data_IF_708926742767
#
_entry.id   IF_708926742767
#
_cell.length_a   1.000
_cell.length_b   1.000
_cell.length_c   1.000
_cell.angle_alpha   90.00
_cell.angle_beta   90.00
_cell.angle_gamma   90.00
#
_symmetry.space_group_name_H-M   'P 1'
#
loop_
_entity.id
_entity.type
_entity.pdbx_description
1 polymer ?
#
# COMPACT_ATOMS: atom_id res chain seq x y z
N UNK A 1 14.06 -6.95 28.91
CA UNK A 1 13.06 -5.85 28.25
C UNK A 1 12.05 -7.18 27.26
N UNK A 2 10.63 -7.35 27.55
CA UNK A 2 9.84 -7.85 26.87
C UNK A 2 10.03 -7.18 25.61
N UNK A 3 10.26 -7.33 24.45
CA UNK A 3 9.75 -6.85 23.41
C UNK A 3 8.27 -7.36 23.05
N UNK A 4 7.42 -5.95 23.09
CA UNK A 4 5.89 -5.61 22.69
C UNK A 4 6.01 -6.02 21.35
N UNK A 5 5.01 -7.25 20.92
CA UNK A 5 4.91 -7.38 19.83
C UNK A 5 3.21 -8.00 19.47
N UNK A 6 2.62 -7.00 19.35
CA UNK A 6 1.65 -6.62 19.20
C UNK A 6 0.29 -7.71 18.42
N UNK A 7 0.83 -8.02 17.08
CA UNK A 7 0.23 -8.60 16.02
C UNK A 7 0.60 -10.24 15.61
N UNK A 8 1.93 -10.12 16.31
CA UNK A 8 2.27 -11.85 16.58
C UNK A 8 3.23 -11.79 15.39
N UNK A 9 3.88 -10.99 14.29
CA UNK A 9 4.41 -11.19 12.89
C UNK A 9 6.21 -11.36 13.50
N UNK A 10 6.39 -11.10 14.32
CA UNK A 10 8.20 -11.56 14.93
C UNK A 10 8.79 -9.65 14.47
N UNK A 11 8.23 -8.98 14.52
CA UNK A 11 8.67 -7.49 13.88
C UNK A 11 7.57 -6.75 15.68
N UNK A 12 9.18 -6.30 16.20
CA UNK A 12 8.87 -5.49 17.72
C UNK A 12 8.25 -4.35 17.20
N UNK A 13 6.91 -3.48 18.13
CA UNK A 13 6.16 -2.41 17.92
C UNK A 13 7.10 -1.05 17.26
N UNK A 14 8.01 -1.24 17.57
CA UNK A 14 8.90 -0.03 17.96
C UNK A 14 9.64 -0.03 16.26
N UNK A 15 9.30 -1.21 15.98
CA UNK A 15 10.10 -1.08 14.36
C UNK A 15 8.94 -1.75 13.16
N UNK A 16 7.57 -1.81 13.79
CA UNK A 16 6.71 -2.48 12.51
C UNK A 16 6.07 -1.29 12.34
N UNK A 17 6.29 -1.14 11.06
CA UNK A 17 5.38 -0.52 10.03
C UNK A 17 3.80 -0.79 9.92
N UNK A 18 3.14 -1.51 10.48
CA UNK A 18 1.95 -1.77 10.72
C UNK A 18 1.61 -2.89 12.20
N UNK A 19 1.66 -1.80 13.08
CA UNK A 19 1.87 -2.24 14.62
C UNK A 19 0.43 -3.19 14.82
N UNK A 20 -0.84 -3.09 14.46
CA UNK A 20 -1.70 -3.57 14.30
C UNK A 20 -2.67 -4.64 13.24
N UNK A 21 -1.65 -5.10 12.14
CA UNK A 21 -2.23 -5.88 11.15
C UNK A 21 -0.66 -6.64 11.00
N UNK A 22 -0.58 -8.13 11.07
CA UNK A 22 0.76 -8.92 10.54
C UNK A 22 1.16 -8.89 9.36
N UNK A 23 2.78 -7.90 9.38
CA UNK A 23 3.19 -7.84 7.94
C UNK A 23 4.61 -7.89 8.12
N UNK A 24 5.45 -9.49 8.38
CA UNK A 24 6.58 -9.75 8.69
C UNK A 24 7.76 -9.14 7.86
N UNK A 25 7.33 -8.80 6.63
CA UNK A 25 8.44 -8.84 5.67
C UNK A 25 8.56 -6.95 5.87
N UNK A 26 7.98 -6.13 6.49
CA UNK A 26 7.49 -4.69 6.46
C UNK A 26 7.83 -4.61 5.55
N UNK A 27 6.96 -4.41 4.40
CA UNK A 27 6.86 -3.91 2.77
C UNK A 27 6.22 -2.37 2.43
N UNK A 28 6.78 -1.55 2.20
CA UNK A 28 6.56 -0.40 2.47
C UNK A 28 6.97 0.46 1.14
N UNK A 29 5.77 0.33 0.30
CA UNK A 29 6.00 0.44 -1.42
C UNK A 29 6.46 2.07 -1.35
N UNK A 30 5.29 2.99 -1.08
CA UNK A 30 5.84 4.46 -1.81
C UNK A 30 7.01 5.14 -0.54
N UNK A 31 7.22 4.16 0.53
CA UNK A 31 8.29 4.56 1.10
C UNK A 31 7.76 5.89 2.81
N UNK A 32 6.49 6.08 3.09
CA UNK A 32 5.71 6.86 3.77
C UNK A 32 6.18 6.33 5.57
N UNK A 33 5.89 5.18 5.56
CA UNK A 33 6.45 4.67 6.88
C UNK A 33 5.32 3.80 7.47
N UNK A 34 4.12 3.54 6.92
CA UNK A 34 3.46 2.76 6.90
C UNK A 34 3.97 1.27 6.20
N UNK A 35 3.31 0.31 6.64
CA UNK A 35 3.26 -0.77 5.64
C UNK A 35 2.27 -0.89 5.07
N UNK A 36 2.60 -1.63 3.55
CA UNK A 36 1.87 -2.12 2.59
C UNK A 36 0.24 -2.49 3.16
N UNK A 37 0.53 -3.38 4.27
CA UNK A 37 -0.77 -4.11 5.04
C UNK A 37 -1.44 -3.00 5.42
N UNK A 38 -1.10 -2.14 5.90
CA UNK A 38 -2.27 -0.90 6.97
C UNK A 38 -2.20 0.45 6.33
N UNK A 39 -1.65 0.11 4.46
CA UNK A 39 -2.04 1.90 4.16
C UNK A 39 -3.17 1.30 3.63
N UNK A 40 -3.47 3.21 3.17
CA UNK A 40 -4.77 3.10 2.23
C UNK A 40 -4.47 3.80 1.07
N UNK A 41 -3.32 4.24 0.61
CA UNK A 41 -2.72 4.79 -0.44
C UNK A 41 -1.22 4.18 -0.72
N UNK A 42 -1.61 2.73 -1.22
CA UNK A 42 -0.22 1.82 -1.16
C UNK A 42 0.52 2.58 -2.42
N UNK A 43 0.54 3.60 -3.54
CA UNK A 43 1.84 3.73 -4.33
C UNK A 43 2.30 5.55 -4.03
N UNK A 44 1.04 6.29 -2.89
CA UNK A 44 1.60 7.57 -3.01
C UNK A 44 0.72 8.24 -3.32
N UNK A 45 0.39 8.54 -4.42
CA UNK A 45 -0.30 8.92 -5.31
C UNK A 45 -1.51 10.17 -4.95
N UNK A 46 -2.03 9.88 -3.88
CA UNK A 46 -2.74 10.78 -3.16
C UNK A 46 -4.44 9.87 -3.54
N UNK A 47 -4.85 8.81 -3.97
CA UNK A 47 -5.83 8.43 -4.63
C UNK A 47 -5.96 6.95 -3.68
N UNK A 48 -7.12 7.08 -3.07
CA UNK A 48 -6.99 6.00 -2.15
C UNK A 48 -6.96 4.32 -2.53
N UNK A 49 -7.05 3.41 -2.46
CA UNK A 49 -6.84 1.90 -3.06
C UNK A 49 -7.37 1.60 -3.41
N UNK A 50 -8.63 2.38 -2.73
CA UNK A 50 -10.30 1.34 -3.21
C UNK A 50 -10.95 2.05 -3.71
N UNK A 51 -10.49 3.42 -4.91
CA UNK A 51 -10.93 4.39 -5.54
C UNK A 51 -9.49 4.29 -7.12
N UNK A 52 -8.33 3.84 -6.71
CA UNK A 52 -7.54 4.23 -7.31
C UNK A 52 -7.41 2.73 -8.44
N UNK A 53 -7.42 3.27 -9.73
CA UNK A 53 -7.28 2.15 -10.99
C UNK A 53 -6.33 1.78 -11.42
N UNK A 54 -4.99 2.23 -10.60
CA UNK A 54 -3.50 1.49 -10.85
C UNK A 54 -3.05 1.41 -9.31
N UNK A 55 -3.42 0.88 -8.01
CA UNK A 55 -2.90 0.80 -6.90
C UNK A 55 -1.33 0.53 -6.43
N UNK A 56 -0.37 0.09 -7.71
CA UNK A 56 0.54 -0.06 -7.43
C UNK A 56 1.27 0.89 -8.50
N UNK A 57 0.65 1.55 -9.50
CA UNK A 57 1.75 2.49 -10.24
C UNK A 57 1.26 4.09 -10.18
N UNK A 58 1.63 5.25 -9.23
CA UNK A 58 1.43 6.27 -8.92
C UNK A 58 1.10 7.35 -10.31
N UNK A 59 -0.68 7.33 -10.17
CA UNK A 59 -1.18 7.83 -11.43
C UNK A 59 -2.61 8.32 -11.09
N UNK A 60 -2.37 10.23 -10.53
CA UNK A 60 -3.01 11.08 -9.48
C UNK A 60 -4.09 11.41 -10.70
N UNK A 61 -4.19 11.09 -11.75
CA UNK A 61 -5.44 11.97 -13.22
C UNK A 61 -6.21 10.71 -13.10
N UNK A 62 -5.56 9.11 -12.68
CA UNK A 62 -6.41 7.65 -12.75
C UNK A 62 -7.50 8.05 -14.38
N UNK A 63 -6.32 8.41 -15.09
CA UNK A 63 -7.05 8.17 -16.51
C UNK A 63 -6.91 6.99 -17.02
N UNK A 64 -8.47 5.91 -17.42
CA UNK A 64 -9.16 4.81 -17.64
C UNK A 64 -9.81 5.22 -19.54
N UNK A 65 -8.83 5.24 -20.71
CA UNK A 65 -9.07 5.26 -21.59
C UNK A 65 -10.17 4.70 -22.39
N UNK A 66 -9.82 3.53 -22.05
CA UNK A 66 -11.10 2.35 -22.60
C UNK A 66 -12.10 2.01 -21.50
N UNK A 67 -12.49 2.73 -20.46
CA UNK A 67 -13.33 2.48 -19.45
C UNK A 67 -13.32 1.11 -18.87
N UNK A 68 -12.50 0.08 -18.89
CA UNK A 68 -12.15 -1.02 -17.95
C UNK A 68 -12.20 -1.28 -16.68
N UNK A 69 -11.44 -0.03 -16.52
CA UNK A 69 -11.37 -0.09 -14.54
C UNK A 69 -9.79 -0.04 -14.33
N UNK A 70 -9.11 -0.50 -15.31
CA UNK A 70 -7.59 -0.46 -15.08
C UNK A 70 -7.14 1.18 -15.73
N UNK A 71 -6.29 2.03 -15.08
CA UNK A 71 -5.62 2.63 -15.29
C UNK A 71 -4.56 3.01 -16.51
N UNK A 72 -4.48 3.63 -17.37
CA UNK A 72 -3.81 3.94 -18.66
C UNK A 72 -2.17 3.30 -18.27
N UNK A 73 -1.95 3.73 -17.03
CA UNK A 73 -0.54 3.48 -16.58
C UNK A 73 0.03 2.13 -15.80
N UNK A 74 -1.32 1.06 -15.69
CA UNK A 74 -1.08 -0.11 -15.43
C UNK A 74 -1.73 -1.28 -15.99
N UNK A 75 -2.60 -1.04 -17.22
CA UNK A 75 -3.38 -1.69 -17.71
C UNK A 75 -2.02 -1.86 -18.59
N UNK A 76 -2.67 -3.37 -19.54
CA UNK A 76 -1.99 -4.15 -20.13
C UNK A 76 -2.45 -4.17 -21.92
N UNK A 77 -4.10 -3.56 -21.88
CA UNK A 77 -4.83 -3.79 -23.16
C UNK A 77 -5.69 -2.71 -23.24
N UNK A 78 -4.64 -1.70 -23.61
CA UNK A 78 -5.99 0.16 -23.80
C UNK A 78 -6.84 0.01 -25.12
#
# INVERSE_FOLDING_TARGET
>A
MDIEDKDEDGVPNTLDNCVDQPNKNQEDMDGDGRGDRCDEDLDGDNVQNQEDNCINVVNPIQSDFDGDGFGDLCDNCV
#
